data_IF_536559102957
#
_entry.id   IF_536559102957
#
_cell.length_a   1.000
_cell.length_b   1.000
_cell.length_c   1.000
_cell.angle_alpha   90.00
_cell.angle_beta   90.00
_cell.angle_gamma   90.00
#
_symmetry.space_group_name_H-M   'P 1'
#
loop_
_entity.id
_entity.type
_entity.pdbx_description
1 polymer ?
#
# COMPACT_ATOMS: atom_id res chain seq x y z
N UNK A 1 -9.96 21.20 -11.90
CA UNK A 1 -9.39 19.44 -12.71
C UNK A 1 -10.59 18.52 -12.70
N UNK A 2 -10.90 18.40 -14.08
CA UNK A 2 -11.82 17.75 -14.59
C UNK A 2 -11.43 16.07 -14.29
N UNK A 3 -12.28 15.69 -13.52
CA UNK A 3 -12.37 13.99 -13.64
C UNK A 3 -12.65 13.41 -14.85
N UNK A 4 -11.75 12.97 -15.90
CA UNK A 4 -12.28 12.26 -17.23
C UNK A 4 -12.13 10.25 -16.45
N UNK A 5 -13.63 10.31 -16.73
CA UNK A 5 -13.69 8.78 -16.51
C UNK A 5 -13.27 8.51 -17.40
N UNK A 6 -12.68 6.88 -16.94
CA UNK A 6 -11.40 6.11 -17.35
C UNK A 6 -9.86 6.71 -17.41
N UNK A 7 -10.18 7.74 -16.98
CA UNK A 7 -8.51 8.33 -16.64
C UNK A 7 -8.05 8.31 -14.83
N UNK A 8 -6.82 7.22 -14.76
CA UNK A 8 -6.58 6.96 -13.71
C UNK A 8 -5.42 8.34 -13.00
N UNK A 9 -5.15 8.88 -13.69
CA UNK A 9 -3.93 9.77 -13.69
C UNK A 9 -4.25 10.77 -12.64
N UNK A 10 -5.35 11.49 -12.51
CA UNK A 10 -5.48 12.66 -10.92
C UNK A 10 -5.58 11.98 -10.03
N UNK A 11 -6.04 10.02 -9.87
CA UNK A 11 -5.93 10.22 -8.48
C UNK A 11 -4.73 9.57 -8.04
N UNK A 12 -3.97 9.06 -9.13
CA UNK A 12 -2.33 8.72 -8.93
C UNK A 12 -1.87 9.69 -8.42
N UNK A 13 -1.71 10.83 -9.11
CA UNK A 13 -0.93 12.10 -8.80
C UNK A 13 -1.37 12.55 -7.34
N UNK A 14 -2.16 12.21 -7.02
CA UNK A 14 -2.81 12.75 -5.90
C UNK A 14 -2.29 12.06 -4.67
N UNK A 15 -2.17 10.62 -4.81
CA UNK A 15 -2.51 9.12 -3.94
C UNK A 15 -1.16 7.83 -4.74
N UNK A 16 -0.23 7.94 -3.68
CA UNK A 16 0.49 6.25 -4.21
C UNK A 16 -0.29 5.29 -3.94
N UNK A 17 -0.74 4.64 -4.96
CA UNK A 17 -1.61 3.27 -4.98
C UNK A 17 -0.49 2.75 -5.45
N UNK A 18 -1.07 1.34 -5.05
CA UNK A 18 0.33 -0.10 -5.66
C UNK A 18 -0.60 -0.29 -7.49
N UNK A 19 -1.40 -0.15 -7.88
CA UNK A 19 -1.88 0.10 -9.10
C UNK A 19 -1.13 1.56 -9.72
N UNK A 20 -0.62 2.67 -9.07
CA UNK A 20 -0.54 3.97 -9.60
C UNK A 20 1.33 3.48 -10.84
N UNK A 21 2.01 2.60 -10.38
CA UNK A 21 2.81 2.10 -11.39
C UNK A 21 2.82 1.56 -12.52
N UNK A 22 1.72 0.90 -12.68
CA UNK A 22 1.03 0.39 -13.91
C UNK A 22 -0.01 1.43 -14.55
N UNK A 23 -0.27 2.49 -14.19
CA UNK A 23 -0.81 3.40 -14.86
C UNK A 23 -0.14 4.42 -15.62
N UNK A 24 -0.19 4.69 -16.97
CA UNK A 24 0.57 5.91 -17.72
C UNK A 24 1.74 5.22 -18.47
N UNK A 25 2.79 5.74 -19.02
CA UNK A 25 3.50 5.45 -19.69
C UNK A 25 4.75 4.29 -19.07
N UNK A 26 6.06 4.12 -19.24
CA UNK A 26 7.00 2.82 -19.20
C UNK A 26 7.19 2.69 -17.79
N UNK A 27 6.77 4.12 -16.95
CA UNK A 27 7.54 4.58 -15.49
C UNK A 27 6.44 4.53 -14.71
N UNK A 28 5.27 4.43 -14.82
CA UNK A 28 3.91 4.57 -14.02
C UNK A 28 3.77 6.36 -13.64
N UNK A 29 2.93 6.76 -12.97
CA UNK A 29 2.62 7.66 -12.98
C UNK A 29 3.11 8.05 -10.86
N UNK A 30 3.67 9.04 -10.82
CA UNK A 30 4.22 9.29 -9.44
C UNK A 30 3.47 10.41 -8.63
N UNK A 31 2.65 10.91 -7.25
CA UNK A 31 2.11 11.76 -6.70
C UNK A 31 3.17 12.77 -6.81
N UNK A 32 2.17 13.73 -7.48
CA UNK A 32 2.82 15.18 -7.11
C UNK A 32 3.32 15.70 -5.68
N UNK A 33 3.25 15.53 -5.13
CA UNK A 33 3.85 15.60 -3.49
C UNK A 33 3.69 14.11 -2.33
N UNK A 34 4.86 14.22 -2.89
CA UNK A 34 5.57 12.76 -1.62
C UNK A 34 6.43 13.45 -0.94
N UNK A 35 6.56 12.35 0.20
CA UNK A 35 7.69 12.76 1.43
C UNK A 35 9.04 12.60 0.92
N UNK A 36 10.12 13.44 1.17
CA UNK A 36 11.12 13.28 0.59
C UNK A 36 12.02 12.09 1.25
N UNK A 37 12.66 11.29 -0.31
CA UNK A 37 13.57 9.84 0.06
C UNK A 37 14.31 10.25 1.30
N UNK A 38 14.55 9.17 1.75
CA UNK A 38 16.14 9.25 2.96
C UNK A 38 17.20 8.38 2.29
N UNK A 39 18.31 8.39 2.21
CA UNK A 39 19.18 7.59 2.06
C UNK A 39 19.83 6.88 3.35
N UNK A 40 19.24 5.34 3.61
CA UNK A 40 20.53 4.81 4.73
C UNK A 40 21.13 3.43 3.99
N UNK A 41 22.50 4.12 4.08
CA UNK A 41 23.74 3.24 4.05
C UNK A 41 24.13 3.03 2.39
N UNK A 42 23.10 3.56 1.29
CA UNK A 42 23.19 3.47 -0.25
C UNK A 42 22.32 2.56 -0.22
N UNK A 43 20.92 2.80 0.15
CA UNK A 43 20.01 1.99 -0.08
C UNK A 43 18.99 3.25 -0.02
N UNK A 44 18.33 3.98 -1.14
CA UNK A 44 17.18 4.88 -1.46
C UNK A 44 15.87 4.00 -0.80
N UNK A 45 15.58 5.08 0.75
CA UNK A 45 14.35 4.54 1.05
C UNK A 45 13.02 5.58 0.02
N UNK A 46 12.20 4.97 -0.68
CA UNK A 46 11.38 5.76 -1.38
C UNK A 46 9.82 6.39 0.04
N UNK A 47 9.50 7.16 0.02
CA UNK A 47 8.30 7.87 0.77
C UNK A 47 8.39 7.48 2.29
N UNK A 48 9.06 7.68 3.11
CA UNK A 48 9.62 6.76 4.40
C UNK A 48 8.40 7.03 5.60
N UNK A 49 7.98 8.35 5.57
CA UNK A 49 6.93 8.20 5.97
C UNK A 49 5.13 7.62 5.83
N UNK A 50 5.05 7.36 4.42
CA UNK A 50 4.06 5.97 4.27
C UNK A 50 4.57 4.59 4.69
N UNK A 51 5.63 4.68 4.48
CA UNK A 51 6.04 3.29 5.10
C UNK A 51 5.86 3.27 6.68
N UNK A 52 5.88 4.02 7.46
CA UNK A 52 6.00 4.15 8.74
C UNK A 52 4.54 3.85 8.85
N UNK A 53 3.19 4.58 7.85
CA UNK A 53 2.18 4.15 8.22
C UNK A 53 1.46 2.95 7.80
N UNK A 54 2.26 1.99 6.62
CA UNK A 54 1.65 0.84 6.83
C UNK A 54 2.03 -0.07 7.45
N UNK A 55 3.35 0.04 8.69
CA UNK A 55 3.46 -0.49 9.76
C UNK A 55 2.54 -0.62 10.80
N UNK A 56 1.88 0.85 11.20
CA UNK A 56 1.03 1.10 12.01
C UNK A 56 -0.23 0.54 11.62
N UNK A 57 -0.90 0.08 10.58
CA UNK A 57 -1.76 0.23 9.65
C UNK A 57 -1.65 -1.68 9.71
N UNK A 58 -0.28 -2.53 9.77
CA UNK A 58 -0.58 -3.98 9.66
C UNK A 58 -0.41 -4.27 11.43
N UNK A 59 -0.08 -3.31 12.30
CA UNK A 59 -0.34 -3.35 14.37
C UNK A 59 -1.83 -3.54 14.35
N UNK A 60 -2.86 -2.73 13.65
CA UNK A 60 -4.26 -2.32 13.75
C UNK A 60 -4.77 -3.37 13.52
N UNK A 61 -4.68 -3.95 12.44
CA UNK A 61 -5.17 -4.81 11.73
C UNK A 61 -4.91 -6.58 12.54
N UNK A 62 -3.44 -6.62 12.77
CA UNK A 62 -3.13 -7.47 13.62
C UNK A 62 -4.18 -8.08 15.05
N UNK A 63 -4.56 -6.15 15.69
CA UNK A 63 -5.29 -6.35 17.08
C UNK A 63 -6.56 -6.37 17.00
N UNK A 64 -7.00 -5.85 15.32
CA UNK A 64 -8.75 -6.24 15.11
C UNK A 64 -8.84 -7.65 15.00
N UNK A 65 -7.86 -8.69 14.21
CA UNK A 65 -8.06 -10.25 13.84
C UNK A 65 -7.98 -10.73 15.83
N UNK A 66 -7.01 -9.95 16.61
CA UNK A 66 -6.96 -10.71 18.11
C UNK A 66 -8.69 -10.32 18.46
N UNK A 67 -9.25 -9.12 18.51
CA UNK A 67 -10.34 -9.07 19.29
C UNK A 67 -11.55 -9.98 18.26
N UNK A 68 -11.72 -9.73 17.48
CA UNK A 68 -12.49 -11.04 16.15
C UNK A 68 -12.71 -12.16 16.40
N UNK A 69 -11.50 -12.69 17.13
CA UNK A 69 -10.82 -13.84 17.44
C UNK A 69 -11.83 -14.29 19.00
N UNK A 70 -11.43 -13.65 20.10
CA UNK A 70 -12.05 -13.04 21.08
C UNK A 70 -13.36 -13.23 20.97
N UNK A 71 -14.13 -12.56 20.45
CA UNK A 71 -15.67 -12.74 20.79
C UNK A 71 -15.89 -13.85 20.50
N UNK A 72 -17.14 -13.98 21.19
CA UNK A 72 -18.04 -15.30 20.55
C UNK A 72 -18.93 -15.12 19.80
N UNK A 73 -19.54 -13.81 19.63
CA UNK A 73 -21.03 -13.50 19.07
C UNK A 73 -21.15 -12.79 17.84
N UNK A 74 -20.19 -13.09 16.61
CA UNK A 74 -20.04 -12.08 15.85
C UNK A 74 -20.97 -13.23 14.48
N UNK A 75 -21.54 -12.95 14.49
CA UNK A 75 -22.46 -13.06 12.72
C UNK A 75 -21.37 -12.76 11.49
N UNK A 76 -20.59 -13.98 10.73
CA UNK A 76 -19.64 -13.91 10.00
C UNK A 76 -18.69 -13.17 10.38
N UNK A 77 -18.29 -14.17 11.57
CA UNK A 77 -16.71 -14.10 11.87
C UNK A 77 -15.66 -14.85 10.96
N UNK A 78 -16.08 -15.74 10.23
CA UNK A 78 -15.26 -16.12 9.13
C UNK A 78 -14.77 -15.31 7.74
N UNK A 79 -16.09 -14.56 7.20
CA UNK A 79 -15.74 -14.15 6.07
C UNK A 79 -15.10 -12.52 6.76
N UNK A 80 -15.37 -12.11 7.49
CA UNK A 80 -14.78 -10.88 8.22
C UNK A 80 -12.88 -11.12 8.72
N UNK A 81 -12.95 -12.41 9.13
CA UNK A 81 -11.23 -13.21 9.51
C UNK A 81 -10.83 -13.16 8.37
N UNK A 82 -11.04 -13.87 6.91
CA UNK A 82 -11.01 -14.08 5.74
C UNK A 82 -10.43 -12.25 5.17
N UNK A 83 -11.36 -12.11 5.12
CA UNK A 83 -11.09 -10.01 4.67
C UNK A 83 -9.79 -9.65 5.15
N UNK A 84 -9.84 -9.51 6.26
CA UNK A 84 -8.74 -8.94 7.05
C UNK A 84 -7.31 -9.75 7.03
N UNK A 85 -7.34 -10.99 6.43
CA UNK A 85 -6.21 -11.69 6.54
C UNK A 85 -5.93 -11.31 5.16
N UNK A 86 -6.67 -10.90 4.11
CA UNK A 86 -5.97 -10.42 2.63
C UNK A 86 -5.79 -9.05 2.64
N UNK A 87 -6.20 -8.36 3.67
CA UNK A 87 -5.89 -6.85 3.90
C UNK A 87 -4.23 -6.63 4.21
N UNK A 88 -4.16 -7.71 5.13
CA UNK A 88 -2.73 -7.33 5.81
C UNK A 88 -1.64 -8.16 4.82
N UNK A 89 -2.11 -9.15 4.13
CA UNK A 89 -1.49 -9.56 3.15
C UNK A 89 -1.27 -8.29 1.74
N UNK A 90 -2.54 -7.96 1.69
CA UNK A 90 -1.77 -6.58 0.46
C UNK A 90 -0.87 -5.23 1.16
N UNK A 91 -1.31 -5.11 2.42
CA UNK A 91 -0.83 -3.78 2.95
C UNK A 91 0.81 -4.50 3.09
N UNK A 92 1.05 -5.50 3.13
CA UNK A 92 2.72 -5.71 3.27
C UNK A 92 3.06 -5.40 2.32
N UNK A 93 2.12 -5.97 0.86
CA UNK A 93 3.49 -5.90 -0.59
C UNK A 93 2.97 -4.69 -0.36
N UNK A 94 2.08 -3.72 0.02
CA UNK A 94 1.96 -2.35 -0.86
C UNK A 94 3.13 -1.71 0.21
N UNK A 95 3.30 -1.57 1.87
CA UNK A 95 4.79 -1.44 1.93
C UNK A 95 6.17 -1.78 1.29
N UNK A 96 6.27 -2.78 0.85
CA UNK A 96 7.14 -2.69 0.25
C UNK A 96 7.56 -2.56 -1.24
N UNK A 97 6.63 -2.17 -2.26
CA UNK A 97 6.06 -1.34 -3.47
C UNK A 97 6.72 0.66 -2.96
N UNK A 98 6.19 0.86 -2.11
CA UNK A 98 5.97 2.09 -1.66
C UNK A 98 7.37 2.88 -1.13
N UNK A 99 7.78 1.86 0.04
CA UNK A 99 9.37 2.33 0.33
C UNK A 99 10.53 1.62 -1.18
N UNK A 100 9.95 1.52 -2.19
CA UNK A 100 10.69 1.26 -3.04
C UNK A 100 12.18 0.15 -2.89
N UNK A 101 11.62 -0.48 -1.70
CA UNK A 101 12.75 -1.53 -1.28
C UNK A 101 13.02 -2.71 -2.35
N UNK A 102 12.05 -3.07 -3.22
CA UNK A 102 11.79 -3.69 -4.28
C UNK A 102 11.64 -2.96 -5.47
N UNK A 103 12.61 -2.94 -6.36
CA UNK A 103 12.10 -1.60 -6.98
C UNK A 103 11.08 -2.06 -8.24
N UNK A 104 10.33 -1.21 -8.61
CA UNK A 104 9.38 -1.50 -9.59
C UNK A 104 9.57 -2.16 -10.90
N UNK A 105 10.99 -2.35 -11.55
CA UNK A 105 11.50 -2.62 -12.40
C UNK A 105 11.81 -4.25 -12.45
N UNK A 106 12.31 -4.83 -10.63
CA UNK A 106 12.24 -5.71 -10.35
C UNK A 106 11.71 -7.09 -11.29
N UNK A 107 12.09 -7.86 -11.84
CA UNK A 107 11.64 -8.98 -12.07
C UNK A 107 10.27 -9.89 -11.62
N UNK A 108 10.33 -9.44 -10.28
CA UNK A 108 9.86 -9.87 -9.21
C UNK A 108 8.54 -9.39 -9.70
N UNK A 109 7.99 -8.14 -10.20
CA UNK A 109 7.05 -7.22 -10.55
C UNK A 109 7.15 -7.34 -11.84
N UNK A 110 5.62 -8.31 -12.69
CA UNK A 110 5.74 -8.14 -14.19
C UNK A 110 5.61 -7.34 -15.35
#
# INVERSE_FOLDING_TARGET
MGFQFGSFNSICETAALVICPLVGSSQGVEPTCYSRNVDIGGTLIFQPSTCFVHIVAIIMTAIMILHIRSKYTAVGRKEILIFFWMYMAIELLAMFLDSGIIPTANKAYP
#
